data_IF_606166744851
#
_entry.id   IF_606166744851
#
_cell.length_a   1.000
_cell.length_b   1.000
_cell.length_c   1.000
_cell.angle_alpha   90.00
_cell.angle_beta   90.00
_cell.angle_gamma   90.00
#
_symmetry.space_group_name_H-M   'P 1'
#
loop_
_entity.id
_entity.type
_entity.pdbx_description
1 polymer ?
#
# COMPACT_ATOMS: atom_id res chain seq x y z
N UNK A 1 -32.89 38.87 -54.98
CA UNK A 1 -31.91 38.02 -54.62
C UNK A 1 -31.16 38.65 -53.35
N UNK A 2 -31.56 37.88 -52.16
CA UNK A 2 -31.61 37.77 -50.83
C UNK A 2 -29.93 37.82 -50.99
N UNK A 3 -29.58 37.85 -48.96
CA UNK A 3 -28.10 37.82 -48.51
C UNK A 3 -28.24 36.79 -48.27
N UNK A 4 -26.90 36.18 -48.08
CA UNK A 4 -26.63 34.60 -47.69
C UNK A 4 -27.11 35.17 -45.76
N UNK A 5 -27.24 33.66 -45.04
CA UNK A 5 -27.09 33.53 -43.89
C UNK A 5 -26.21 34.32 -42.73
N UNK A 6 -25.84 34.75 -41.34
CA UNK A 6 -24.99 34.89 -41.25
C UNK A 6 -23.92 33.23 -40.72
N UNK A 7 -22.63 33.36 -40.31
CA UNK A 7 -22.22 31.96 -39.85
C UNK A 7 -22.54 31.70 -38.74
N UNK A 8 -23.10 30.69 -38.04
CA UNK A 8 -23.43 29.87 -36.81
C UNK A 8 -22.02 30.04 -35.94
N UNK A 9 -22.34 30.12 -34.89
CA UNK A 9 -21.18 30.63 -33.66
C UNK A 9 -20.68 29.17 -33.24
N UNK A 10 -19.25 28.73 -33.19
CA UNK A 10 -19.04 27.48 -32.80
C UNK A 10 -19.17 26.84 -31.52
N UNK A 11 -20.25 26.00 -31.21
CA UNK A 11 -20.76 25.02 -29.82
C UNK A 11 -19.45 25.37 -29.42
N UNK A 12 -19.55 25.88 -28.10
CA UNK A 12 -18.42 25.67 -27.28
C UNK A 12 -18.91 24.62 -26.43
N UNK A 13 -18.04 23.32 -26.74
CA UNK A 13 -17.77 22.00 -25.97
C UNK A 13 -17.86 22.42 -24.54
N UNK A 14 -18.27 22.55 -23.95
CA UNK A 14 -18.47 22.39 -22.09
C UNK A 14 -17.51 21.07 -22.15
N UNK A 15 -16.45 20.73 -21.71
CA UNK A 15 -15.63 19.73 -21.12
C UNK A 15 -16.36 18.74 -20.10
N UNK A 16 -16.46 17.68 -20.33
CA UNK A 16 -17.38 17.15 -19.25
C UNK A 16 -16.95 17.06 -17.73
N UNK A 17 -17.98 17.48 -17.06
CA UNK A 17 -17.70 18.05 -15.70
C UNK A 17 -17.29 16.61 -14.62
N UNK A 18 -16.05 16.51 -14.23
CA UNK A 18 -15.57 16.23 -13.18
C UNK A 18 -15.08 14.31 -13.84
N UNK A 19 -14.17 13.85 -13.92
CA UNK A 19 -13.52 12.62 -13.92
C UNK A 19 -14.17 11.82 -12.59
N UNK A 20 -15.16 11.17 -12.32
CA UNK A 20 -15.42 10.04 -11.20
C UNK A 20 -13.69 9.46 -11.33
N UNK A 21 -13.77 9.36 -10.28
CA UNK A 21 -12.53 8.13 -9.38
C UNK A 21 -13.14 6.88 -9.65
N UNK A 22 -12.35 6.39 -10.44
CA UNK A 22 -13.51 5.02 -10.65
C UNK A 22 -13.21 4.22 -8.86
N UNK A 23 -14.49 3.44 -8.57
CA UNK A 23 -15.19 3.78 -6.68
C UNK A 23 -14.63 2.06 -7.10
N UNK A 24 -13.14 1.52 -7.24
CA UNK A 24 -12.61 0.39 -7.14
C UNK A 24 -12.75 -0.25 -5.79
N UNK A 25 -13.67 -1.07 -5.73
CA UNK A 25 -13.90 -1.85 -4.36
C UNK A 25 -13.39 -3.49 -4.12
N UNK A 26 -11.91 -2.71 -3.88
CA UNK A 26 -11.61 -4.90 -4.24
C UNK A 26 -12.03 -5.98 -3.13
N UNK A 27 -13.03 -5.40 -2.16
CA UNK A 27 -13.63 -6.41 -1.55
C UNK A 27 -14.80 -7.17 -2.58
N UNK A 28 -15.37 -6.08 -3.49
CA UNK A 28 -16.68 -6.34 -4.78
C UNK A 28 -15.82 -7.23 -5.74
N UNK A 29 -14.45 -6.54 -6.04
CA UNK A 29 -13.62 -7.72 -6.83
C UNK A 29 -13.36 -8.87 -6.83
N UNK A 30 -12.99 -9.18 -5.51
CA UNK A 30 -12.60 -10.70 -4.95
C UNK A 30 -14.04 -11.37 -4.79
N UNK A 31 -15.24 -10.62 -4.26
CA UNK A 31 -16.54 -11.36 -4.04
C UNK A 31 -17.10 -11.53 -5.53
N UNK A 32 -16.50 -10.83 -6.77
CA UNK A 32 -16.82 -11.60 -7.95
C UNK A 32 -16.20 -12.43 -8.42
N UNK A 33 -14.66 -12.35 -8.62
CA UNK A 33 -13.79 -13.28 -8.85
C UNK A 33 -13.66 -14.86 -9.07
N UNK A 34 -13.99 -15.66 -9.48
CA UNK A 34 -13.73 -17.38 -9.99
C UNK A 34 -13.35 -17.41 -8.76
N UNK A 35 -14.39 -18.75 -7.72
CA UNK A 35 -13.87 -18.98 -6.29
C UNK A 35 -12.56 -19.68 -6.09
N UNK A 36 -11.84 -20.08 -6.95
CA UNK A 36 -10.06 -19.91 -7.00
C UNK A 36 -9.24 -19.38 -6.85
N UNK A 37 -9.92 -18.05 -7.22
CA UNK A 37 -9.02 -16.82 -7.24
C UNK A 37 -9.61 -16.12 -4.91
N UNK A 38 -10.84 -16.44 -4.85
CA UNK A 38 -11.49 -16.07 -4.08
C UNK A 38 -10.47 -16.70 -3.13
N UNK A 39 -10.44 -18.14 -2.75
CA UNK A 39 -9.96 -19.09 -1.93
C UNK A 39 -8.21 -18.64 -1.68
N UNK A 40 -7.54 -18.20 -2.85
CA UNK A 40 -6.14 -17.99 -2.85
C UNK A 40 -5.82 -16.78 -2.24
N UNK A 41 -7.04 -15.50 -2.82
CA UNK A 41 -6.93 -14.34 -1.71
C UNK A 41 -7.36 -15.03 0.19
N UNK A 42 -8.42 -15.14 0.46
CA UNK A 42 -8.53 -15.75 1.50
C UNK A 42 -7.44 -16.69 2.13
N UNK A 43 -6.80 -17.56 1.29
CA UNK A 43 -5.81 -18.42 1.89
C UNK A 43 -4.18 -17.44 2.18
N UNK A 44 -4.53 -16.78 1.27
CA UNK A 44 -3.06 -15.74 1.57
C UNK A 44 -3.14 -14.59 2.66
N UNK A 45 -4.39 -14.52 2.68
CA UNK A 45 -4.51 -13.14 4.08
C UNK A 45 -4.70 -14.00 5.24
N UNK A 46 -5.32 -14.84 5.02
CA UNK A 46 -4.75 -16.08 6.59
C UNK A 46 -3.62 -16.57 6.98
N UNK A 47 -2.72 -16.95 5.81
CA UNK A 47 -1.02 -16.75 6.44
C UNK A 47 -0.75 -15.93 6.75
N UNK A 48 -0.92 -14.69 6.08
CA UNK A 48 -0.62 -13.46 6.32
C UNK A 48 -1.06 -13.31 7.95
N UNK A 49 -2.20 -13.04 8.44
CA UNK A 49 -2.67 -13.35 9.64
C UNK A 49 -1.91 -14.14 10.43
N UNK A 50 -1.93 -15.44 10.28
CA UNK A 50 -0.96 -16.67 11.12
C UNK A 50 0.68 -15.77 11.56
N UNK A 51 0.65 -15.65 10.28
CA UNK A 51 2.23 -15.03 10.53
C UNK A 51 2.28 -13.96 11.23
N UNK A 52 1.76 -12.67 11.00
CA UNK A 52 1.78 -11.61 12.14
C UNK A 52 1.44 -11.99 13.94
N UNK A 53 0.54 -12.88 13.69
CA UNK A 53 0.11 -13.28 15.19
C UNK A 53 1.34 -14.09 15.56
N UNK A 54 1.88 -14.99 15.00
CA UNK A 54 3.13 -15.75 15.16
C UNK A 54 4.45 -14.75 15.80
N UNK A 55 4.92 -13.85 14.49
CA UNK A 55 5.23 -12.81 15.35
C UNK A 55 5.20 -11.95 16.35
N UNK A 56 4.08 -11.06 16.64
CA UNK A 56 3.97 -10.47 17.65
C UNK A 56 3.60 -11.25 19.17
N UNK A 57 2.94 -12.52 18.89
CA UNK A 57 3.18 -13.29 20.28
C UNK A 57 5.05 -13.79 20.37
N UNK A 58 5.75 -13.70 19.62
CA UNK A 58 7.32 -13.60 20.16
C UNK A 58 7.77 -12.46 20.52
N UNK A 59 7.30 -11.16 20.00
CA UNK A 59 7.98 -10.08 20.49
C UNK A 59 7.43 -9.99 21.79
N UNK A 60 5.79 -10.35 21.91
CA UNK A 60 5.80 -9.96 23.09
C UNK A 60 6.12 -10.83 24.44
N UNK A 61 6.20 -12.22 24.36
CA UNK A 61 6.98 -13.17 24.83
C UNK A 61 8.28 -12.95 25.24
N UNK A 62 9.02 -12.40 24.14
CA UNK A 62 10.86 -11.48 24.53
C UNK A 62 10.71 -10.53 25.04
N UNK A 63 9.48 -9.98 25.36
CA UNK A 63 9.36 -8.45 25.98
C UNK A 63 9.21 -8.59 27.52
N UNK A 64 8.07 -9.07 27.33
CA UNK A 64 7.12 -9.29 28.45
C UNK A 64 7.69 -10.32 29.53
N UNK A 65 7.71 -11.31 29.02
CA UNK A 65 7.59 -12.89 29.58
C UNK A 65 9.23 -12.98 30.30
N UNK A 66 9.89 -13.00 31.77
CA UNK A 66 11.42 -13.15 31.71
C UNK A 66 11.10 -14.57 31.68
N UNK A 67 12.11 -14.66 30.95
CA UNK A 67 12.69 -16.42 30.61
C UNK A 67 13.85 -16.98 31.95
N UNK A 68 13.72 -18.05 32.37
CA UNK A 68 14.04 -18.59 33.34
C UNK A 68 15.34 -19.08 33.15
N UNK A 69 15.89 -19.29 31.66
CA UNK A 69 16.48 -19.49 31.10
C UNK A 69 17.56 -18.98 30.48
N UNK A 70 18.81 -18.86 30.79
CA UNK A 70 19.81 -17.90 30.11
C UNK A 70 19.57 -17.58 28.58
N UNK A 71 19.56 -19.94 28.36
CA UNK A 71 19.55 -19.84 26.29
C UNK A 71 18.49 -19.19 26.14
N UNK A 72 17.11 -18.96 26.74
CA UNK A 72 16.60 -18.40 26.15
C UNK A 72 16.01 -16.90 26.25
N UNK A 73 16.77 -16.33 26.70
CA UNK A 73 17.44 -14.94 27.05
C UNK A 73 17.85 -14.51 26.30
N UNK A 74 19.07 -15.00 25.86
CA UNK A 74 20.41 -14.55 24.79
C UNK A 74 19.09 -15.28 23.21
N UNK A 75 18.38 -16.40 22.78
CA UNK A 75 17.96 -16.74 21.78
C UNK A 75 16.48 -15.05 21.47
N UNK A 76 16.31 -14.54 22.93
CA UNK A 76 14.91 -13.76 22.66
C UNK A 76 15.85 -12.30 22.00
N UNK A 77 17.12 -11.71 22.35
CA UNK A 77 17.52 -10.53 22.57
C UNK A 77 18.35 -10.97 20.58
N UNK A 78 18.58 -12.08 20.19
CA UNK A 78 18.82 -11.93 19.17
C UNK A 78 17.59 -12.07 17.96
N UNK A 79 16.70 -12.45 18.51
CA UNK A 79 15.49 -12.63 17.67
C UNK A 79 15.05 -10.94 17.26
N UNK A 80 14.72 -9.56 18.51
CA UNK A 80 14.54 -8.30 18.70
C UNK A 80 15.42 -7.53 18.35
N UNK A 81 17.16 -7.94 18.05
CA UNK A 81 18.10 -7.69 17.12
C UNK A 81 17.76 -7.65 15.97
N UNK A 82 17.43 -8.86 15.27
CA UNK A 82 16.97 -8.85 13.98
C UNK A 82 15.43 -7.96 13.40
N UNK A 83 14.78 -7.99 14.17
CA UNK A 83 13.77 -7.67 13.77
C UNK A 83 13.98 -5.69 13.89
N UNK A 84 14.48 -5.19 14.79
CA UNK A 84 14.84 -3.85 14.90
C UNK A 84 15.82 -3.61 13.38
N UNK A 85 16.93 -4.37 13.24
CA UNK A 85 17.57 -4.25 11.83
C UNK A 85 16.88 -3.89 10.89
N UNK A 86 15.92 -5.47 10.93
CA UNK A 86 14.65 -4.95 9.45
C UNK A 86 13.90 -3.85 9.08
N UNK A 87 13.81 -3.47 10.14
CA UNK A 87 12.10 -2.34 10.65
C UNK A 87 13.40 -1.60 10.39
N UNK A 88 14.57 -1.08 10.52
CA UNK A 88 15.49 -0.23 9.91
C UNK A 88 15.70 -0.40 8.99
N UNK A 89 16.62 -1.13 8.70
CA UNK A 89 16.29 -1.63 7.11
C UNK A 89 15.34 -1.41 5.69
N UNK A 90 14.24 -1.80 6.17
CA UNK A 90 12.88 -1.39 5.23
C UNK A 90 12.73 0.07 5.65
N UNK A 91 12.70 0.48 6.81
CA UNK A 91 12.34 2.11 6.29
C UNK A 91 13.11 3.18 5.85
N UNK A 92 14.69 2.52 6.06
CA UNK A 92 15.54 3.23 4.82
C UNK A 92 15.04 3.01 2.98
N UNK A 93 15.26 1.77 3.00
CA UNK A 93 14.50 1.66 1.58
C UNK A 93 13.27 1.91 1.23
N UNK A 94 12.02 2.01 1.96
CA UNK A 94 11.08 2.70 1.67
C UNK A 94 11.26 4.56 1.64
N UNK A 95 12.12 5.67 2.81
CA UNK A 95 12.20 6.84 2.60
C UNK A 95 13.29 6.53 1.48
N UNK A 96 14.10 6.22 1.07
CA UNK A 96 14.87 5.97 -0.13
C UNK A 96 13.94 6.38 -1.43
N UNK A 97 12.80 5.01 -1.58
CA UNK A 97 12.11 4.82 -2.54
C UNK A 97 10.93 6.22 -2.74
N UNK A 98 10.76 6.85 -1.86
CA UNK A 98 9.63 7.99 -1.11
C UNK A 98 10.36 9.10 -1.91
N UNK A 99 11.14 9.27 -1.20
CA UNK A 99 12.31 10.88 -1.37
C UNK A 99 12.51 10.15 -3.26
N UNK A 100 12.76 9.46 -3.91
CA UNK A 100 12.62 9.33 -5.57
C UNK A 100 12.04 10.11 -6.36
N UNK A 101 10.26 9.24 -5.67
CA UNK A 101 9.10 9.41 -6.21
C UNK A 101 8.34 10.63 -5.81
N UNK A 102 8.85 11.39 -4.81
CA UNK A 102 7.99 12.55 -4.51
C UNK A 102 9.05 13.43 -3.93
N UNK A 103 10.33 13.28 -4.21
CA UNK A 103 11.34 14.29 -3.95
C UNK A 103 11.32 15.14 -4.70
N UNK A 104 11.57 14.89 -6.13
CA UNK A 104 11.50 15.47 -7.91
C UNK A 104 9.78 16.62 -7.34
N UNK A 105 8.76 16.10 -7.23
CA UNK A 105 7.62 16.94 -6.92
C UNK A 105 7.47 17.80 -5.96
N UNK A 106 7.77 17.58 -4.69
CA UNK A 106 7.72 18.57 -3.42
C UNK A 106 8.81 20.08 -3.56
N UNK A 107 10.09 19.84 -4.53
CA UNK A 107 10.40 20.96 -4.54
C UNK A 107 10.46 21.91 -6.31
N UNK A 108 9.17 21.31 -6.84
CA UNK A 108 8.51 21.88 -8.34
C UNK A 108 9.38 21.90 -9.20
N UNK A 109 10.04 20.42 -9.45
CA UNK A 109 11.33 20.59 -10.66
C UNK A 109 10.76 19.16 -11.99
N UNK A 110 9.06 19.28 -11.52
CA UNK A 110 8.30 18.62 -12.88
C UNK A 110 7.35 19.24 -13.53
N UNK A 111 8.09 19.83 -14.32
CA UNK A 111 7.18 20.05 -15.68
C UNK A 111 8.59 20.05 -16.42
N UNK A 112 8.80 19.02 -17.12
CA UNK A 112 9.16 18.88 -18.70
C UNK A 112 8.30 18.11 -19.37
#
# INVERSE_FOLDING_TARGET
>A
PSPPPPPSSPKLTTPPENPTLPSFNLFHAVRDSRPAVRYTVYAGLGLMVSVESTFWYNVLKARFVPSKSEEEKEKAEIFLGRVRGAVQGYGAAWMGNYWRYYGGYVWGVGER
#
